data_IF_076080929140
#
_entry.id   IF_076080929140
#
_cell.length_a   1.000
_cell.length_b   1.000
_cell.length_c   1.000
_cell.angle_alpha   90.00
_cell.angle_beta   90.00
_cell.angle_gamma   90.00
#
_symmetry.space_group_name_H-M   'P 1'
#
loop_
_entity.id
_entity.type
_entity.pdbx_description
1 polymer ?
#
# COMPACT_ATOMS: atom_id res chain seq x y z
N UNK A 1 -17.85 25.69 -8.00
CA UNK A 1 -17.10 24.81 -6.76
C UNK A 1 -15.94 24.39 -7.02
N UNK A 2 -15.50 24.17 -7.95
CA UNK A 2 -14.12 23.27 -8.94
C UNK A 2 -13.04 23.98 -8.35
N UNK A 3 -12.72 24.89 -7.68
CA UNK A 3 -11.66 26.24 -8.22
C UNK A 3 -10.30 25.53 -8.22
N UNK A 4 -9.90 24.67 -6.85
CA UNK A 4 -8.64 24.20 -6.75
C UNK A 4 -8.32 22.69 -6.58
N UNK A 5 -8.94 21.93 -7.91
CA UNK A 5 -8.61 20.56 -8.17
C UNK A 5 -7.28 20.13 -8.25
N UNK A 6 -6.40 21.11 -9.28
CA UNK A 6 -4.93 20.73 -9.33
C UNK A 6 -4.15 20.84 -8.20
N UNK A 7 -4.40 21.75 -7.48
CA UNK A 7 -3.79 22.00 -6.43
C UNK A 7 -3.74 21.03 -5.33
N UNK A 8 -4.90 20.14 -5.13
CA UNK A 8 -5.51 19.10 -4.19
C UNK A 8 -4.64 17.65 -4.59
N UNK A 9 -4.19 17.67 -5.94
CA UNK A 9 -3.89 16.38 -6.85
C UNK A 9 -2.14 16.86 -6.01
N UNK A 10 -1.74 18.03 -6.63
CA UNK A 10 -0.35 18.14 -6.04
C UNK A 10 -0.26 18.11 -4.78
N UNK A 11 -0.75 18.03 -3.91
CA UNK A 11 -0.87 18.11 -2.39
C UNK A 11 -0.94 16.56 -1.85
N UNK A 12 -1.18 15.80 -2.68
CA UNK A 12 -2.09 14.29 -2.88
C UNK A 12 -0.68 13.68 -3.56
N UNK A 13 0.08 14.33 -4.00
CA UNK A 13 1.24 13.78 -4.87
C UNK A 13 2.37 13.99 -3.98
N UNK A 14 2.83 15.49 -3.18
CA UNK A 14 3.50 15.86 -2.27
C UNK A 14 3.61 14.65 -1.21
N UNK A 15 2.37 14.33 -0.74
CA UNK A 15 2.37 13.20 0.40
C UNK A 15 3.27 11.70 0.15
N UNK A 16 2.76 11.49 -1.63
CA UNK A 16 2.93 10.12 -2.13
C UNK A 16 4.86 9.86 -2.53
N UNK A 17 5.20 10.63 -2.44
CA UNK A 17 7.02 11.31 -2.51
C UNK A 17 7.64 11.17 -0.83
N UNK A 18 6.57 11.07 0.10
CA UNK A 18 6.82 11.34 1.78
C UNK A 18 7.55 12.91 1.83
N UNK A 19 6.99 14.17 1.49
CA UNK A 19 7.33 15.38 1.58
C UNK A 19 6.67 15.72 3.09
N UNK A 20 7.11 16.02 4.32
CA UNK A 20 6.56 16.71 4.93
C UNK A 20 5.81 17.59 5.07
N UNK A 21 4.43 18.19 5.67
CA UNK A 21 3.12 19.46 5.56
C UNK A 21 3.98 20.38 5.49
N UNK A 22 5.52 20.92 6.07
CA UNK A 22 6.11 22.37 5.87
C UNK A 22 6.32 22.39 4.27
N UNK A 23 7.23 21.18 3.60
CA UNK A 23 7.36 21.33 2.56
C UNK A 23 6.26 21.10 1.32
N UNK A 24 5.29 20.67 1.67
CA UNK A 24 4.52 20.81 0.74
C UNK A 24 3.68 22.22 0.77
N UNK A 25 3.12 22.82 1.72
CA UNK A 25 3.02 23.97 1.74
C UNK A 25 3.71 24.90 1.52
N UNK A 26 5.08 24.64 1.71
CA UNK A 26 5.90 25.87 0.59
C UNK A 26 5.77 25.37 -1.00
N UNK A 27 5.87 24.58 -1.02
CA UNK A 27 6.12 23.89 -2.76
C UNK A 27 4.32 24.19 -3.34
N UNK A 28 3.38 24.09 -2.69
CA UNK A 28 2.05 24.82 -3.18
C UNK A 28 2.23 26.19 -3.21
N UNK A 29 2.31 26.91 -2.04
CA UNK A 29 2.74 28.67 -2.41
C UNK A 29 3.55 28.98 -3.35
N UNK A 30 4.86 28.25 -3.22
CA UNK A 30 5.60 28.48 -4.58
C UNK A 30 5.06 28.21 -6.27
N UNK A 31 4.53 27.50 -6.12
CA UNK A 31 4.36 27.42 -7.10
C UNK A 31 2.67 27.75 -8.02
N UNK A 32 1.93 27.95 -7.03
CA UNK A 32 0.80 29.10 -7.20
C UNK A 32 0.66 30.18 -6.96
N UNK A 33 1.37 30.69 -6.33
CA UNK A 33 1.43 32.25 -6.06
C UNK A 33 0.79 32.73 -4.91
N UNK A 34 -0.32 33.60 -5.55
CA UNK A 34 -0.98 34.14 -4.85
C UNK A 34 -2.49 33.47 -5.39
N UNK A 35 -2.59 32.68 -6.25
CA UNK A 35 -3.63 31.57 -6.72
C UNK A 35 -3.86 31.00 -5.81
N UNK A 36 -2.73 30.64 -5.03
CA UNK A 36 -2.76 29.27 -3.85
C UNK A 36 -3.85 29.25 -2.49
N UNK A 37 -3.76 27.73 -2.70
CA UNK A 37 -4.95 27.79 -1.62
C UNK A 37 -4.33 28.36 -0.46
N UNK A 38 -5.25 28.79 0.73
CA UNK A 38 -4.85 28.89 2.12
C UNK A 38 -4.22 27.82 2.79
N UNK A 39 -2.91 28.46 4.04
CA UNK A 39 -2.48 27.47 4.64
C UNK A 39 -3.08 26.13 5.46
N UNK A 40 -4.48 27.16 6.02
CA UNK A 40 -5.05 25.96 6.45
C UNK A 40 -6.07 24.78 5.52
N UNK A 41 -6.39 25.25 4.58
CA UNK A 41 -6.79 24.57 3.14
C UNK A 41 -5.69 23.39 2.74
N UNK A 42 -4.41 23.83 2.69
CA UNK A 42 -3.62 22.87 2.20
C UNK A 42 -3.38 22.02 3.61
N UNK A 43 -3.14 22.30 4.54
CA UNK A 43 -2.89 21.54 5.77
C UNK A 43 -3.77 20.43 6.05
N UNK A 44 -5.29 20.72 5.88
CA UNK A 44 -6.80 19.63 6.08
C UNK A 44 -7.09 18.98 4.78
N UNK A 45 -6.06 19.27 3.75
CA UNK A 45 -6.36 18.13 2.54
C UNK A 45 -5.08 17.47 2.92
N UNK A 46 -4.03 18.12 3.57
CA UNK A 46 -2.75 16.74 3.35
C UNK A 46 -3.34 15.81 4.76
N UNK A 47 -4.03 16.09 5.66
CA UNK A 47 -4.27 15.48 7.16
C UNK A 47 -5.35 14.09 6.36
N UNK A 48 -6.59 14.65 5.51
CA UNK A 48 -7.16 14.07 5.05
C UNK A 48 -6.56 12.58 3.85
N UNK A 49 -5.62 12.97 3.36
CA UNK A 49 -4.67 11.95 2.73
C UNK A 49 -3.85 11.50 3.48
N UNK A 50 -3.23 11.60 4.96
CA UNK A 50 -2.78 10.77 5.55
C UNK A 50 -3.47 10.09 6.19
N UNK A 51 -4.41 10.19 6.47
CA UNK A 51 -5.89 9.40 7.58
C UNK A 51 -6.12 8.29 6.53
N UNK A 52 -5.99 8.76 5.11
CA UNK A 52 -6.48 7.55 4.40
C UNK A 52 -5.46 6.42 3.63
N UNK A 53 -4.16 6.57 3.94
CA UNK A 53 -2.99 5.95 4.18
C UNK A 53 -2.85 5.24 5.29
N UNK A 54 -3.49 5.60 6.64
CA UNK A 54 -3.22 5.03 7.70
C UNK A 54 -4.40 4.02 7.91
N UNK A 55 -5.38 3.65 7.37
CA UNK A 55 -6.66 2.84 6.94
C UNK A 55 -5.93 2.01 6.22
N UNK A 56 -5.67 2.32 5.04
CA UNK A 56 -5.30 1.15 4.47
C UNK A 56 -3.71 0.37 4.34
N UNK A 57 -3.37 1.34 4.90
CA UNK A 57 -2.22 0.63 6.28
C UNK A 57 -2.25 -0.55 7.39
N UNK A 58 -3.47 0.21 8.30
CA UNK A 58 -3.70 -0.87 9.21
C UNK A 58 -4.67 -2.08 8.25
N UNK A 59 -5.93 -1.96 7.15
CA UNK A 59 -6.63 -3.49 6.89
C UNK A 59 -5.53 -3.84 6.18
N UNK A 60 -4.23 -3.47 5.35
CA UNK A 60 -3.37 -4.84 5.02
C UNK A 60 -2.27 -5.51 6.12
N UNK A 61 -1.95 -4.56 7.44
CA UNK A 61 -1.80 -5.26 8.43
C UNK A 61 -2.45 -6.31 9.01
N UNK A 62 -4.03 -5.98 8.90
CA UNK A 62 -4.81 -6.73 9.38
C UNK A 62 -5.14 -8.54 8.77
N UNK A 63 -5.32 -8.19 7.36
CA UNK A 63 -5.03 -9.37 6.04
C UNK A 63 -3.77 -9.43 6.39
N UNK A 64 -2.88 -9.07 6.46
CA UNK A 64 -1.51 -9.85 6.75
C UNK A 64 -1.30 -10.83 8.22
N UNK A 65 -1.94 -10.40 9.11
CA UNK A 65 -2.61 -11.22 10.58
C UNK A 65 -3.07 -12.49 10.03
N UNK A 66 -4.25 -12.24 9.56
CA UNK A 66 -5.10 -13.57 9.23
C UNK A 66 -4.67 -14.55 8.43
N UNK A 67 -3.71 -13.91 7.07
CA UNK A 67 -3.25 -15.08 6.22
C UNK A 67 -2.06 -15.49 7.33
N UNK A 68 -1.82 -14.69 8.06
CA UNK A 68 -0.27 -16.12 8.79
C UNK A 68 -1.25 -16.75 9.87
N UNK A 69 -2.34 -16.18 10.08
CA UNK A 69 -3.32 -17.25 11.15
C UNK A 69 -3.47 -17.95 10.37
N UNK A 70 -3.96 -18.40 9.43
CA UNK A 70 -4.44 -19.13 8.39
C UNK A 70 -3.40 -20.09 7.76
N UNK A 71 -2.08 -19.54 7.82
CA UNK A 71 -0.37 -20.54 7.06
C UNK A 71 -0.49 -21.25 8.50
N UNK A 72 -1.06 -20.95 9.68
CA UNK A 72 -0.68 -21.65 10.96
C UNK A 72 -1.59 -22.67 10.89
N UNK A 73 -3.15 -22.66 10.95
CA UNK A 73 -3.74 -23.67 11.13
C UNK A 73 -3.75 -24.48 9.87
N UNK A 74 -3.22 -24.51 8.83
CA UNK A 74 -2.87 -25.19 7.58
C UNK A 74 -1.47 -26.14 7.99
N UNK A 75 -1.09 -25.64 8.90
CA UNK A 75 0.17 -26.31 9.12
C UNK A 75 0.41 -27.84 9.91
N UNK A 76 -1.23 -28.15 10.22
CA UNK A 76 -1.66 -28.88 11.33
C UNK A 76 -2.67 -30.29 10.82
N UNK A 77 -2.03 -30.01 9.23
CA UNK A 77 -2.91 -31.60 8.46
C UNK A 77 -2.10 -31.64 6.90
N UNK A 78 -1.01 -32.08 7.49
CA UNK A 78 0.12 -32.04 6.17
C UNK A 78 1.04 -33.75 7.22
N UNK A 79 0.39 -34.58 7.65
CA UNK A 79 0.98 -35.71 8.01
C UNK A 79 -0.26 -36.91 7.63
N UNK A 80 0.01 -37.75 6.59
CA UNK A 80 -0.46 -38.59 5.98
C UNK A 80 -1.21 -38.19 4.82
N UNK A 81 -0.67 -38.45 3.78
CA UNK A 81 -0.64 -38.89 2.35
C UNK A 81 0.44 -38.11 1.70
N UNK A 82 2.08 -38.71 1.98
CA UNK A 82 3.32 -38.94 0.68
C UNK A 82 3.77 -40.02 1.27
N UNK A 83 2.91 -41.23 0.43
CA UNK A 83 3.71 -42.48 0.87
C UNK A 83 3.69 -43.03 -1.12
N UNK A 84 2.87 -41.82 -1.53
CA UNK A 84 2.61 -42.59 -3.27
C UNK A 84 3.44 -41.53 -4.00
N UNK A 85 4.46 -41.45 -4.70
CA UNK A 85 4.88 -40.78 -5.49
C UNK A 85 6.49 -40.30 -5.35
N UNK A 86 7.30 -41.36 -5.28
CA UNK A 86 8.46 -41.59 -6.16
C UNK A 86 8.69 -42.70 -6.77
N UNK A 87 8.16 -42.69 -7.87
CA UNK A 87 9.04 -43.67 -9.09
C UNK A 87 8.27 -42.97 -10.05
N UNK A 88 9.03 -41.63 -10.17
CA UNK A 88 8.36 -40.85 -11.69
C UNK A 88 10.42 -40.84 -12.69
N UNK A 89 11.12 -40.79 -11.66
CA UNK A 89 12.46 -40.45 -11.81
C UNK A 89 13.17 -42.39 -12.71
N UNK A 90 12.31 -43.70 -12.25
CA UNK A 90 12.68 -45.00 -13.17
C UNK A 90 12.20 -44.65 -14.41
N UNK A 91 11.36 -43.75 -14.86
CA UNK A 91 10.70 -43.86 -16.52
C UNK A 91 11.12 -43.00 -17.55
N UNK A 92 12.59 -41.84 -16.72
CA UNK A 92 13.71 -41.59 -18.14
C UNK A 92 14.66 -42.10 -18.39
N UNK A 93 14.86 -42.90 -17.62
CA UNK A 93 16.21 -43.86 -18.10
C UNK A 93 16.35 -44.94 -18.82
N UNK A 94 14.88 -44.68 -19.80
CA UNK A 94 14.55 -45.90 -20.22
C UNK A 94 14.16 -46.10 -21.85
N UNK A 95 14.32 -44.64 -22.47
CA UNK A 95 14.51 -44.42 -23.75
C UNK A 95 15.61 -44.05 -24.32
N UNK A 96 16.80 -44.80 -24.63
CA UNK A 96 17.76 -44.84 -24.80
C UNK A 96 17.78 -45.36 -26.20
#
# INVERSE_FOLDING_TARGET
MTERLEQRYCIKFCQNLGDSQVETIRKIQTAFGDDSMGITQIKEWYNRFKDGRILEQARLRQIGSLLWKLKRVGGRKRRIITKEKIDVTAFLVGFA
#
